data_IF_836895479775
#
_entry.id   IF_836895479775
#
_cell.length_a   1.000
_cell.length_b   1.000
_cell.length_c   1.000
_cell.angle_alpha   90.00
_cell.angle_beta   90.00
_cell.angle_gamma   90.00
#
_symmetry.space_group_name_H-M   'P 1'
#
loop_
_entity.id
_entity.type
_entity.pdbx_description
1 polymer ?
#
# COMPACT_ATOMS: atom_id res chain seq x y z
N UNK A 1 -20.25 -48.83 35.03
CA UNK A 1 -20.24 -47.46 35.09
C UNK A 1 -18.87 -47.46 35.47
N UNK A 2 -17.66 -47.73 36.20
CA UNK A 2 -16.52 -47.59 36.02
C UNK A 2 -15.56 -47.77 35.00
N UNK A 3 -16.14 -49.00 34.14
CA UNK A 3 -15.48 -49.40 33.02
C UNK A 3 -15.75 -48.41 31.15
N UNK A 4 -16.81 -47.63 32.15
CA UNK A 4 -16.95 -46.20 30.77
C UNK A 4 -16.28 -45.27 30.81
N UNK A 5 -16.30 -44.58 31.88
CA UNK A 5 -15.49 -43.86 32.80
C UNK A 5 -13.86 -43.87 32.45
N UNK A 6 -13.56 -44.74 32.88
CA UNK A 6 -11.67 -45.37 32.56
C UNK A 6 -11.86 -45.36 30.99
N UNK A 7 -12.64 -45.26 29.76
CA UNK A 7 -12.48 -45.93 28.71
C UNK A 7 -12.75 -44.17 28.39
N UNK A 8 -13.34 -43.40 28.72
CA UNK A 8 -13.90 -42.17 28.62
C UNK A 8 -12.05 -41.19 28.78
N UNK A 9 -11.92 -41.62 29.88
CA UNK A 9 -10.14 -40.67 30.32
C UNK A 9 -9.14 -41.39 29.90
N UNK A 10 -8.95 -42.06 29.00
CA UNK A 10 -7.98 -43.09 28.23
C UNK A 10 -8.40 -42.22 27.34
N UNK A 11 -9.65 -41.92 26.15
CA UNK A 11 -9.83 -41.12 24.92
C UNK A 11 -9.44 -39.68 24.94
N UNK A 12 -9.98 -39.35 26.56
CA UNK A 12 -9.56 -38.15 26.68
C UNK A 12 -7.76 -37.56 26.66
N UNK A 13 -7.25 -38.21 27.46
CA UNK A 13 -6.07 -38.61 27.65
C UNK A 13 -4.74 -38.46 26.19
N UNK A 14 -5.59 -39.38 25.67
CA UNK A 14 -4.89 -40.17 24.45
C UNK A 14 -4.94 -38.39 23.33
N UNK A 15 -5.88 -37.81 23.30
CA UNK A 15 -6.55 -36.38 22.69
C UNK A 15 -5.70 -35.34 23.01
N UNK A 16 -5.49 -35.17 24.57
CA UNK A 16 -4.36 -34.41 25.14
C UNK A 16 -3.46 -34.30 24.38
N UNK A 17 -2.65 -35.89 24.67
CA UNK A 17 -1.41 -35.57 24.03
C UNK A 17 -1.16 -35.51 22.82
N UNK A 18 -2.08 -35.86 21.58
CA UNK A 18 -2.09 -35.25 20.19
C UNK A 18 -2.42 -34.04 19.72
N UNK A 19 -2.81 -32.71 20.94
CA UNK A 19 -2.60 -31.62 21.31
C UNK A 19 -1.56 -30.84 21.19
N UNK A 20 -0.33 -31.90 21.71
CA UNK A 20 0.84 -31.32 22.00
C UNK A 20 1.86 -30.26 21.41
N UNK A 21 1.58 -30.73 20.31
CA UNK A 21 3.00 -30.39 19.13
C UNK A 21 2.60 -28.99 18.47
N UNK A 22 1.47 -27.98 18.71
CA UNK A 22 1.99 -26.48 17.81
C UNK A 22 3.28 -26.59 18.12
N UNK A 23 4.03 -26.46 16.92
CA UNK A 23 5.02 -26.19 16.44
C UNK A 23 5.03 -24.50 16.44
N UNK A 24 5.51 -23.69 17.21
CA UNK A 24 5.98 -22.49 17.09
C UNK A 24 6.37 -22.11 15.28
N UNK A 25 5.46 -21.34 15.08
CA UNK A 25 5.71 -21.39 13.31
C UNK A 25 6.78 -20.11 13.29
N UNK A 26 8.22 -19.93 12.53
CA UNK A 26 9.44 -19.78 12.63
C UNK A 26 8.82 -18.57 11.66
N UNK A 27 8.59 -17.36 12.59
CA UNK A 27 8.53 -15.58 12.12
C UNK A 27 9.63 -15.89 11.03
N UNK A 28 9.46 -15.41 9.90
CA UNK A 28 10.46 -14.51 8.94
C UNK A 28 10.10 -13.25 8.98
N UNK A 29 11.26 -12.38 9.22
CA UNK A 29 10.90 -10.91 8.52
C UNK A 29 11.78 -10.74 7.54
N UNK A 30 10.60 -9.90 6.72
CA UNK A 30 11.97 -9.64 5.81
C UNK A 30 11.35 -7.73 5.35
N UNK A 31 12.38 -7.32 4.99
CA UNK A 31 12.43 -5.07 5.50
C UNK A 31 12.42 -5.07 3.42
N UNK A 32 11.13 -4.83 3.39
CA UNK A 32 11.32 -3.88 1.54
C UNK A 32 11.87 -2.67 1.86
N UNK A 33 12.60 -2.22 0.99
CA UNK A 33 13.42 -0.87 0.29
C UNK A 33 12.31 -0.55 -0.88
N UNK A 34 11.84 0.26 -0.84
CA UNK A 34 10.92 0.92 -2.14
C UNK A 34 11.63 2.36 -2.34
N UNK A 35 10.41 2.86 -3.65
CA UNK A 35 11.04 3.58 -3.92
C UNK A 35 10.62 5.09 -3.41
N UNK A 36 10.64 6.42 -3.89
CA UNK A 36 9.55 7.50 -3.39
C UNK A 36 8.37 7.15 -3.50
N UNK A 37 7.61 6.91 -4.24
CA UNK A 37 6.67 6.03 -5.04
C UNK A 37 6.21 5.08 -4.15
N UNK A 38 6.63 4.23 -3.57
CA UNK A 38 6.56 3.30 -2.58
C UNK A 38 6.32 1.73 -3.66
N UNK A 39 6.89 1.99 -4.55
CA UNK A 39 7.50 0.37 -5.38
C UNK A 39 8.53 -0.18 -4.82
N UNK A 40 8.78 -1.62 -4.00
CA UNK A 40 9.60 -2.31 -3.76
C UNK A 40 10.58 -2.37 -4.96
N UNK A 41 11.72 -2.13 -4.33
CA UNK A 41 12.88 -1.94 -5.36
C UNK A 41 13.93 -3.76 -4.69
N UNK A 42 13.93 -3.90 -3.45
CA UNK A 42 14.48 -4.95 -2.57
C UNK A 42 13.94 -5.31 -1.51
N UNK A 43 14.48 -6.72 -1.62
CA UNK A 43 14.12 -7.26 0.16
C UNK A 43 15.19 -7.77 0.65
N UNK A 44 15.69 -7.24 2.02
CA UNK A 44 16.47 -8.13 3.05
C UNK A 44 16.04 -9.04 3.88
N UNK A 45 16.71 -9.51 4.39
CA UNK A 45 16.60 -10.44 5.73
C UNK A 45 16.63 -9.99 6.82
N UNK A 46 16.45 -10.30 8.26
CA UNK A 46 17.10 -10.21 9.67
C UNK A 46 18.60 -9.96 10.08
N UNK A 47 19.50 -10.32 9.05
CA UNK A 47 20.67 -10.23 8.87
C UNK A 47 21.46 -9.04 7.89
N UNK A 48 20.35 -8.56 7.24
CA UNK A 48 20.99 -7.61 6.41
C UNK A 48 21.33 -8.24 4.64
N UNK A 49 21.21 -9.79 4.70
CA UNK A 49 21.41 -10.02 3.06
C UNK A 49 19.95 -10.13 2.40
N UNK A 50 20.29 -9.89 1.28
CA UNK A 50 19.04 -9.23 -0.53
C UNK A 50 19.08 -10.74 -0.26
N UNK A 51 17.52 -10.98 -0.30
CA UNK A 51 17.00 -12.04 -0.58
C UNK A 51 16.32 -12.00 -1.97
N UNK A 52 16.12 -10.63 -2.60
CA UNK A 52 15.65 -10.55 -4.11
C UNK A 52 15.94 -9.12 -4.44
N UNK A 53 15.92 -8.95 -5.47
CA UNK A 53 16.11 -7.61 -6.35
C UNK A 53 14.87 -7.04 -7.31
N UNK A 54 14.59 -5.71 -7.71
CA UNK A 54 13.80 -5.32 -8.40
C UNK A 54 13.77 -4.18 -9.33
N UNK A 55 13.25 -4.32 -10.55
CA UNK A 55 13.36 -2.81 -11.33
C UNK A 55 12.24 -2.15 -12.02
N UNK A 56 11.78 -1.53 -12.03
CA UNK A 56 10.15 -1.28 -13.17
C UNK A 56 10.62 -0.56 -14.49
N UNK A 57 9.76 -0.81 -15.29
CA UNK A 57 9.34 0.20 -16.53
C UNK A 57 8.68 1.25 -15.90
N UNK A 58 8.81 2.67 -16.79
CA UNK A 58 8.08 3.59 -16.56
C UNK A 58 6.81 3.36 -15.69
N UNK A 59 6.36 2.32 -16.35
CA UNK A 59 4.79 2.05 -15.96
C UNK A 59 4.49 1.05 -15.23
N UNK A 60 5.56 0.64 -14.56
CA UNK A 60 5.63 -0.78 -13.38
C UNK A 60 5.74 -1.74 -13.84
N UNK A 61 5.47 -2.30 -15.42
CA UNK A 61 6.26 -3.62 -15.48
C UNK A 61 7.47 -4.00 -15.06
N UNK A 62 7.46 -5.12 -14.27
CA UNK A 62 8.49 -5.48 -13.57
C UNK A 62 9.97 -6.14 -14.80
N UNK A 63 10.80 -5.66 -14.66
CA UNK A 63 11.76 -6.02 -15.37
C UNK A 63 12.86 -7.43 -15.37
N UNK A 64 13.20 -7.59 -13.80
CA UNK A 64 13.90 -8.78 -13.43
C UNK A 64 13.06 -9.86 -13.02
N UNK A 65 11.66 -9.92 -12.50
CA UNK A 65 11.33 -10.88 -11.98
C UNK A 65 11.42 -11.56 -11.17
N UNK A 66 12.82 -11.38 -10.09
CA UNK A 66 12.89 -12.57 -9.27
C UNK A 66 12.64 -13.40 -8.55
N UNK A 67 12.85 -15.14 -8.78
CA UNK A 67 12.43 -15.84 -8.34
C UNK A 67 12.49 -15.69 -7.13
N UNK A 68 13.33 -15.07 -5.99
CA UNK A 68 13.54 -15.32 -5.02
C UNK A 68 11.96 -13.91 -4.08
N UNK A 69 11.07 -13.67 -4.95
CA UNK A 69 10.10 -12.67 -4.92
C UNK A 69 9.08 -13.64 -4.92
N UNK A 70 8.69 -15.10 -5.05
CA UNK A 70 7.51 -15.67 -5.34
C UNK A 70 6.45 -15.29 -3.81
N UNK A 71 6.73 -14.77 -3.06
CA UNK A 71 5.63 -14.61 -1.92
C UNK A 71 5.37 -13.15 -1.88
N UNK A 72 6.00 -12.33 -3.19
CA UNK A 72 5.85 -10.87 -2.55
C UNK A 72 4.48 -10.38 -3.79
N UNK A 73 3.49 -10.10 -3.38
CA UNK A 73 2.16 -9.33 -3.54
C UNK A 73 1.98 -8.08 -3.97
N UNK A 74 2.89 -7.20 -3.29
CA UNK A 74 2.73 -5.51 -3.46
C UNK A 74 3.97 -5.30 -3.84
N UNK A 75 3.26 -4.30 -5.51
CA UNK A 75 4.17 -3.87 -6.11
C UNK A 75 4.29 -2.42 -6.64
N UNK A 76 3.75 -2.24 -7.95
CA UNK A 76 4.70 -1.08 -8.32
C UNK A 76 2.94 0.15 -7.53
N UNK A 77 3.88 1.23 -6.95
CA UNK A 77 3.07 2.36 -5.94
C UNK A 77 2.55 1.30 -4.88
N UNK A 78 3.12 0.32 -4.19
CA UNK A 78 2.75 -0.48 -3.16
C UNK A 78 1.55 -1.36 -3.32
N UNK A 79 1.10 -1.47 -4.28
CA UNK A 79 -0.48 -1.91 -4.67
C UNK A 79 -0.10 -3.48 -5.03
N UNK A 80 -1.30 -4.30 -4.93
CA UNK A 80 -1.62 -5.26 -4.71
C UNK A 80 -1.52 -6.25 -6.00
N UNK A 81 -0.58 -6.81 -6.49
CA UNK A 81 -0.92 -7.54 -8.19
C UNK A 81 -1.40 -8.94 -8.16
N UNK A 82 -2.19 -9.45 -8.83
CA UNK A 82 -2.73 -10.53 -8.76
C UNK A 82 -1.27 -11.36 -10.11
N UNK A 83 -1.13 -11.97 -8.67
CA UNK A 83 0.07 -13.32 -9.90
C UNK A 83 -0.53 -13.72 -11.27
N UNK A 84 -1.98 -14.13 -11.27
CA UNK A 84 -2.27 -15.23 -12.45
C UNK A 84 -2.62 -13.93 -13.42
N UNK A 85 -2.97 -12.82 -13.14
CA UNK A 85 -3.48 -11.82 -14.57
C UNK A 85 -2.29 -10.50 -14.43
N UNK A 86 -1.09 -10.37 -13.65
CA UNK A 86 -0.65 -8.90 -13.52
C UNK A 86 -1.47 -8.05 -13.03
N UNK A 87 -2.27 -7.83 -13.10
CA UNK A 87 -3.16 -7.05 -12.72
C UNK A 87 -2.99 -6.13 -11.53
N UNK A 88 -3.11 -4.68 -11.23
CA UNK A 88 -2.87 -4.10 -10.14
C UNK A 88 -3.70 -3.47 -9.63
N UNK A 89 -4.56 -3.98 -8.26
CA UNK A 89 -5.42 -3.27 -7.72
C UNK A 89 -5.13 -1.92 -7.10
N UNK A 90 -5.66 -0.75 -7.89
CA UNK A 90 -5.85 0.70 -7.12
C UNK A 90 -7.15 0.94 -6.74
N UNK A 91 -7.50 0.50 -5.80
CA UNK A 91 -9.21 0.78 -5.52
C UNK A 91 -10.01 0.46 -5.96
N UNK A 92 -10.35 1.66 -6.99
CA UNK A 92 -11.64 1.92 -7.91
C UNK A 92 -11.62 1.35 -8.89
N UNK A 93 -9.98 0.91 -9.68
CA UNK A 93 -9.54 0.16 -10.77
C UNK A 93 -8.66 -0.57 -10.93
N UNK A 94 -8.89 -1.77 -11.54
CA UNK A 94 -7.49 -2.46 -11.77
C UNK A 94 -6.43 -1.58 -13.49
N UNK A 95 -5.69 -1.76 -12.96
CA UNK A 95 -4.04 -1.09 -13.83
C UNK A 95 -3.55 -2.40 -14.22
N UNK A 96 -3.19 -2.12 -15.56
CA UNK A 96 -2.36 -3.01 -16.60
C UNK A 96 -1.02 -2.36 -16.65
N UNK A 97 0.21 -2.82 -15.90
CA UNK A 97 1.58 -2.56 -15.86
C UNK A 97 1.93 -2.32 -17.51
N UNK A 98 1.52 -3.35 -18.05
CA UNK A 98 2.33 -4.00 -19.38
C UNK A 98 1.75 -2.93 -20.52
N UNK A 99 0.95 -3.14 -20.27
CA UNK A 99 -0.08 -1.62 -20.86
C UNK A 99 -0.04 -0.28 -21.12
N UNK A 100 0.39 0.27 -19.73
CA UNK A 100 0.28 1.45 -18.51
C UNK A 100 -1.02 2.55 -18.57
N UNK A 101 -1.95 1.40 -18.79
CA UNK A 101 -3.30 2.08 -18.52
C UNK A 101 -4.32 0.81 -17.66
N UNK A 102 -5.57 1.99 -17.10
CA UNK A 102 -6.08 1.34 -16.18
C UNK A 102 -7.62 0.46 -17.19
N UNK A 103 -8.07 -0.73 -16.41
CA UNK A 103 -8.86 -1.69 -17.19
C UNK A 103 -10.64 -1.19 -17.31
N UNK A 104 -10.47 -0.28 -16.50
CA UNK A 104 -11.96 0.19 -16.01
C UNK A 104 -12.11 1.44 -16.48
N UNK A 105 -13.03 1.93 -16.86
CA UNK A 105 -13.75 3.56 -16.86
C UNK A 105 -13.59 4.03 -15.50
N UNK A 106 -12.81 5.21 -15.52
CA UNK A 106 -12.95 5.99 -14.51
C UNK A 106 -13.95 6.63 -13.75
N UNK A 107 -14.42 6.09 -12.81
CA UNK A 107 -15.70 6.61 -11.92
C UNK A 107 -15.85 7.99 -11.74
N UNK A 108 -14.51 8.49 -11.82
CA UNK A 108 -15.19 10.32 -12.12
C UNK A 108 -15.05 10.59 -13.33
N UNK A 109 -16.30 10.96 -13.65
CA UNK A 109 -16.40 11.78 -14.92
C UNK A 109 -15.74 13.19 -15.21
N UNK A 110 -15.43 13.84 -16.77
CA UNK A 110 -15.06 14.34 -17.20
C UNK A 110 -15.08 16.28 -16.04
N UNK A 111 -14.22 16.49 -15.70
CA UNK A 111 -13.61 18.00 -14.86
C UNK A 111 -13.32 18.76 -15.86
N UNK A 112 -14.34 20.16 -15.83
CA UNK A 112 -13.90 21.10 -16.39
C UNK A 112 -12.68 22.06 -15.56
N UNK A 113 -11.56 22.57 -16.68
CA UNK A 113 -10.33 22.75 -16.37
C UNK A 113 -9.27 21.60 -15.93
N UNK A 114 -9.65 20.48 -16.25
CA UNK A 114 -8.72 19.26 -16.37
C UNK A 114 -8.90 18.34 -17.87
N UNK A 115 -8.06 18.85 -18.85
CA UNK A 115 -7.70 17.95 -20.27
C UNK A 115 -7.54 16.75 -19.89
N UNK A 116 -6.88 15.99 -18.36
CA UNK A 116 -6.44 15.14 -19.16
C UNK A 116 -7.83 13.81 -18.39
N UNK A 117 -8.32 14.53 -18.04
CA UNK A 117 -10.04 14.20 -17.16
C UNK A 117 -10.85 13.27 -18.86
N UNK A 118 -10.58 14.01 -19.81
CA UNK A 118 -11.28 12.96 -21.10
C UNK A 118 -10.65 11.94 -21.68
N UNK A 119 -9.40 11.44 -20.65
CA UNK A 119 -9.14 10.09 -20.87
C UNK A 119 -9.06 8.94 -19.71
N UNK A 120 -10.18 8.67 -19.33
CA UNK A 120 -10.39 7.90 -18.64
C UNK A 120 -10.20 6.53 -18.24
N UNK A 121 -8.84 6.10 -18.88
CA UNK A 121 -8.00 5.04 -18.56
C UNK A 121 -6.51 5.54 -18.64
N UNK A 122 -6.09 6.68 -18.39
CA UNK A 122 -5.00 6.88 -18.41
C UNK A 122 -4.92 7.01 -17.35
N UNK A 123 -3.54 6.38 -16.71
CA UNK A 123 -2.62 6.18 -15.80
C UNK A 123 -1.50 7.58 -15.70
N UNK A 124 -2.28 8.22 -14.21
CA UNK A 124 -0.75 9.15 -14.00
C UNK A 124 -0.48 10.60 -14.90
N UNK A 125 -1.50 10.79 -15.78
CA UNK A 125 -1.97 11.91 -16.79
C UNK A 125 -0.97 11.66 -17.76
N UNK A 126 -0.39 10.08 -18.05
CA UNK A 126 0.60 9.67 -18.87
C UNK A 126 1.67 10.10 -18.59
N UNK A 127 1.74 10.44 -17.17
CA UNK A 127 3.66 10.77 -17.03
C UNK A 127 3.92 10.30 -15.78
N UNK A 128 3.82 8.98 -15.78
CA UNK A 128 3.81 7.85 -14.85
C UNK A 128 5.13 8.52 -13.54
N UNK A 129 6.30 8.78 -13.83
CA UNK A 129 6.89 9.42 -13.37
C UNK A 129 7.03 10.12 -12.40
N UNK A 130 6.44 11.08 -12.64
CA UNK A 130 6.22 12.46 -11.78
C UNK A 130 4.48 12.24 -11.10
N UNK A 131 3.90 11.79 -11.93
CA UNK A 131 2.57 11.51 -11.43
C UNK A 131 1.95 9.84 -10.81
N UNK A 132 1.70 9.85 -9.89
CA UNK A 132 0.90 8.73 -9.15
C UNK A 132 -0.57 8.83 -9.44
N UNK A 133 -1.38 7.43 -9.06
CA UNK A 133 -2.65 7.31 -8.58
C UNK A 133 -3.42 6.45 -7.52
N UNK A 134 -3.41 7.43 -6.04
CA UNK A 134 -3.53 6.64 -4.68
C UNK A 134 -4.46 5.52 -4.65
N UNK A 135 -5.94 6.18 -5.62
CA UNK A 135 -6.95 5.24 -5.19
C UNK A 135 -7.74 4.61 -6.73
N UNK A 136 -7.02 5.45 -7.49
CA UNK A 136 -7.53 4.52 -8.93
C UNK A 136 -8.60 5.71 -9.56
N UNK A 137 -9.04 6.83 -9.49
CA UNK A 137 -9.77 8.31 -9.49
C UNK A 137 -8.94 9.23 -10.12
N UNK A 138 -7.77 9.73 -9.73
CA UNK A 138 -7.10 10.98 -10.49
C UNK A 138 -5.79 10.74 -9.71
N UNK A 139 -5.14 11.41 -10.85
CA UNK A 139 -3.12 11.32 -10.44
C UNK A 139 -2.99 12.62 -9.65
N UNK A 140 -2.01 12.60 -8.91
CA UNK A 140 -1.32 13.32 -7.64
C UNK A 140 -0.05 13.04 -8.29
N UNK A 141 0.86 14.29 -7.84
CA UNK A 141 1.87 14.66 -8.36
C UNK A 141 2.82 13.78 -7.02
N UNK A 142 4.00 13.21 -7.53
CA UNK A 142 4.57 12.08 -6.48
C UNK A 142 4.95 12.89 -5.37
N UNK A 143 5.04 14.20 -5.16
CA UNK A 143 6.10 14.54 -4.64
C UNK A 143 5.04 15.32 -3.52
N UNK A 144 3.38 15.45 -4.09
CA UNK A 144 2.42 16.13 -3.09
C UNK A 144 1.67 14.40 -2.60
N UNK A 145 2.04 13.24 -3.27
CA UNK A 145 1.50 11.92 -3.19
C UNK A 145 1.66 10.94 -2.08
N UNK A 146 2.20 11.99 -0.87
CA UNK A 146 2.73 11.40 0.70
C UNK A 146 0.70 12.11 1.22
N UNK A 147 0.38 10.97 1.62
CA UNK A 147 -1.34 11.03 1.66
C UNK A 147 -1.45 12.27 2.88
N UNK A 148 -0.89 12.57 3.23
CA UNK A 148 -1.00 13.50 4.05
C UNK A 148 -0.45 15.24 3.54
N UNK A 149 0.17 15.35 2.70
CA UNK A 149 0.56 16.50 1.76
C UNK A 149 -0.23 17.12 0.87
N UNK A 150 -0.85 16.28 0.23
CA UNK A 150 -1.76 15.95 -0.65
C UNK A 150 -3.44 16.20 0.15
N UNK A 151 -4.00 15.77 1.09
CA UNK A 151 -5.15 16.18 1.82
C UNK A 151 -4.86 17.44 2.25
N UNK A 152 -3.44 17.69 3.21
CA UNK A 152 -3.39 18.95 3.52
C UNK A 152 -3.30 20.21 2.65
N UNK A 153 -2.71 20.07 1.28
CA UNK A 153 -2.69 20.87 0.29
C UNK A 153 -3.81 20.97 -0.22
N UNK A 154 -4.65 20.33 -0.41
CA UNK A 154 -6.23 20.52 -0.87
C UNK A 154 -6.98 20.89 -0.06
N UNK A 155 -7.08 20.50 1.15
CA UNK A 155 -8.02 21.14 2.20
C UNK A 155 -7.32 22.97 2.48
N UNK A 156 -6.26 22.68 2.69
CA UNK A 156 -5.82 24.19 2.72
C UNK A 156 -6.17 25.11 1.15
N UNK A 157 -6.57 24.60 -0.39
CA UNK A 157 -6.86 25.52 -0.87
C UNK A 157 -8.21 25.39 -1.05
N UNK A 158 -8.89 24.87 -0.85
CA UNK A 158 -10.19 24.80 -0.28
C UNK A 158 -11.04 25.51 0.59
N UNK A 159 -9.97 25.39 1.93
CA UNK A 159 -10.61 26.58 2.77
C UNK A 159 -10.46 27.96 2.75
N UNK A 160 -8.74 28.20 1.91
CA UNK A 160 -8.88 29.60 1.33
C UNK A 160 -9.48 30.25 0.67
N UNK A 161 -9.84 29.47 -0.50
CA UNK A 161 -11.11 29.70 -1.63
C UNK A 161 -12.69 29.78 -0.69
N UNK A 162 -12.94 29.37 0.00
CA UNK A 162 -13.74 29.63 0.99
C UNK A 162 -14.25 30.54 2.11
N UNK A 163 -12.92 31.14 2.11
CA UNK A 163 -12.51 32.22 3.37
C UNK A 163 -12.59 31.91 4.41
N UNK A 164 -12.20 30.86 4.97
CA UNK A 164 -12.00 29.86 6.22
C UNK A 164 -10.59 30.16 6.57
N UNK A 165 -9.87 30.99 6.78
CA UNK A 165 -8.76 30.91 7.25
C UNK A 165 -8.61 30.38 7.69
N UNK A 166 -9.42 30.10 9.57
CA UNK A 166 -9.05 29.85 10.66
C UNK A 166 -8.54 27.91 10.12
N UNK A 167 -9.52 27.50 9.33
CA UNK A 167 -9.55 26.09 9.22
C UNK A 167 -8.12 26.10 7.65
N UNK A 168 -7.84 26.72 6.95
CA UNK A 168 -7.13 27.62 6.25
C UNK A 168 -5.51 27.16 6.89
N UNK A 169 -5.49 28.06 8.36
CA UNK A 169 -4.41 28.30 9.27
C UNK A 169 -3.64 26.73 9.97
N UNK A 170 -4.86 25.52 10.46
CA UNK A 170 -4.86 24.16 10.61
C UNK A 170 -3.70 23.75 9.55
N UNK A 171 -4.60 23.82 8.59
CA UNK A 171 -4.10 22.93 7.41
C UNK A 171 -2.79 23.18 6.82
N UNK A 172 -2.34 24.43 6.85
CA UNK A 172 -1.18 24.97 6.89
C UNK A 172 0.14 24.24 7.77
N UNK A 173 -0.43 24.35 9.08
CA UNK A 173 0.00 23.58 9.77
C UNK A 173 0.52 22.73 9.94
N UNK A 174 -1.04 21.53 9.86
CA UNK A 174 -0.90 20.11 9.40
C UNK A 174 0.45 19.63 8.19
N UNK A 175 0.73 20.41 7.70
CA UNK A 175 1.51 20.54 5.75
C UNK A 175 2.81 20.57 6.47
N UNK A 176 3.16 21.68 7.20
CA UNK A 176 4.61 21.81 7.87
C UNK A 176 5.18 20.63 8.54
N UNK A 177 4.22 20.14 9.35
CA UNK A 177 4.03 19.64 10.34
C UNK A 177 4.63 17.95 9.13
N UNK A 178 3.57 17.50 8.21
CA UNK A 178 3.85 16.46 7.50
C UNK A 178 5.44 16.58 6.64
N UNK A 179 5.42 17.77 6.03
CA UNK A 179 7.13 18.28 5.50
C UNK A 179 8.39 17.69 6.30
N UNK A 180 7.87 18.07 7.29
CA UNK A 180 9.17 18.13 8.66
C UNK A 180 9.07 16.49 9.07
N UNK A 181 8.26 15.72 9.35
CA UNK A 181 8.60 14.33 9.31
C UNK A 181 9.25 13.66 8.49
N UNK A 182 8.86 13.72 7.04
CA UNK A 182 9.74 13.46 5.74
C UNK A 182 11.31 13.58 5.79
N UNK A 183 12.04 14.91 6.76
CA UNK A 183 13.39 14.56 6.90
C UNK A 183 13.97 13.90 7.95
N UNK A 184 13.03 13.13 8.91
CA UNK A 184 13.27 11.98 9.90
C UNK A 184 13.16 10.57 9.93
N UNK A 185 14.30 10.05 9.86
CA UNK A 185 14.39 8.31 9.35
C UNK A 185 13.49 7.91 10.22
N UNK A 186 12.88 6.89 9.79
CA UNK A 186 11.86 6.01 10.86
C UNK A 186 11.24 6.41 11.01
N UNK A 187 10.49 7.90 10.93
CA UNK A 187 9.08 7.94 11.20
C UNK A 187 8.42 7.85 9.63
N UNK A 188 7.30 6.90 9.56
CA UNK A 188 6.28 6.30 8.19
C UNK A 188 5.70 7.74 7.90
N UNK A 189 6.01 7.89 7.03
CA UNK A 189 5.48 9.14 6.36
C UNK A 189 4.14 9.33 6.49
N UNK A 190 3.36 9.16 7.18
CA UNK A 190 1.70 9.46 7.28
C UNK A 190 1.37 9.95 8.80
N UNK A 191 1.48 11.11 9.38
CA UNK A 191 0.85 11.99 10.53
C UNK A 191 -0.68 12.30 9.88
N UNK A 192 -0.88 12.69 8.73
CA UNK A 192 -2.00 12.83 8.23
C UNK A 192 -2.86 11.30 8.33
N UNK A 193 -2.49 10.43 7.84
CA UNK A 193 -3.53 9.77 8.07
C UNK A 193 -4.24 8.60 9.48
N UNK A 194 -3.62 9.62 10.34
CA UNK A 194 -4.26 9.22 11.79
C UNK A 194 -5.26 9.91 12.43
N UNK A 195 -5.99 10.49 11.54
CA UNK A 195 -7.83 11.21 12.19
C UNK A 195 -8.53 11.07 10.76
N UNK A 196 -9.49 10.16 11.17
CA UNK A 196 -10.79 10.18 10.68
C UNK A 196 -10.86 9.08 9.11
N UNK A 197 -10.05 8.43 8.43
CA UNK A 197 -9.83 7.91 7.39
C UNK A 197 -9.46 6.07 7.27
N UNK A 198 -7.99 6.01 7.76
CA UNK A 198 -7.43 5.00 8.12
C UNK A 198 -7.64 4.00 9.14
N UNK A 199 -8.99 3.78 9.17
CA UNK A 199 -9.63 2.74 10.20
C UNK A 199 -8.85 1.43 9.21
N UNK A 200 -8.07 0.53 10.00
CA UNK A 200 -7.54 -0.96 9.17
C UNK A 200 -6.78 -0.35 8.19
N UNK A 201 -5.64 0.02 8.07
CA UNK A 201 -4.32 -0.62 7.18
C UNK A 201 -3.43 -1.29 7.98
N UNK A 202 -3.58 -2.46 8.21
CA UNK A 202 -2.77 -3.40 9.26
C UNK A 202 -1.50 -3.45 8.81
N UNK A 203 -0.60 -3.06 10.66
CA UNK A 203 0.29 -3.43 10.72
C UNK A 203 0.34 -5.19 10.28
N UNK A 204 0.82 -5.96 9.08
CA UNK A 204 0.77 -7.11 8.60
C UNK A 204 1.61 -7.34 8.98
N UNK A 205 1.92 -8.32 10.02
CA UNK A 205 2.56 -9.06 11.01
C UNK A 205 2.21 -10.45 9.55
N UNK A 206 3.20 -10.49 8.74
CA UNK A 206 2.86 -11.79 7.94
C UNK A 206 3.31 -12.67 8.74
N UNK A 207 2.12 -13.81 9.33
CA UNK A 207 2.18 -14.71 10.30
C UNK A 207 2.08 -16.00 9.05
N UNK A 208 2.96 -16.79 8.95
CA UNK A 208 3.34 -18.30 8.38
C UNK A 208 2.13 -18.99 8.11
#
# INVERSE_FOLDING_TARGET
>A
MALLQALLALILGAMLLAAGTARAATEIVTYLHSDISGSPLAATDDTGAVVWTESYRAYGERWVNDPGSAQQSQWFHGKEQNANTGLQYFGARYYDPTVGRFQGIDPMDYQDGNLHSFNRYAFGNNNPVRYVDPNGMWAEDVVLALPGMYMGSKSLVDNLKQGNWAAAGVDAAGLVADTMALALPGVPGEWGCRSRLCGKVGMLQQRA
#
